data_IF_501600769115
#
_entry.id   IF_501600769115
#
_cell.length_a   1.000
_cell.length_b   1.000
_cell.length_c   1.000
_cell.angle_alpha   90.00
_cell.angle_beta   90.00
_cell.angle_gamma   90.00
#
_symmetry.space_group_name_H-M   'P 1'
#
loop_
_entity.id
_entity.type
_entity.pdbx_description
1 polymer ?
#
# COMPACT_ATOMS: atom_id res chain seq x y z
N UNK A 1 -12.91 -3.34 13.36
CA UNK A 1 -11.76 -3.02 13.11
C UNK A 1 -11.21 -1.28 12.80
N UNK A 2 -12.06 -0.98 11.91
CA UNK A 2 -12.38 0.49 10.69
C UNK A 2 -13.56 0.73 11.39
N UNK A 3 -14.05 0.09 12.30
CA UNK A 3 -15.50 1.15 12.44
C UNK A 3 -15.00 1.89 13.90
N UNK A 4 -13.83 1.91 14.38
CA UNK A 4 -13.38 2.67 15.81
C UNK A 4 -13.48 4.02 15.44
N UNK A 5 -13.71 5.11 16.35
CA UNK A 5 -13.78 6.36 16.65
C UNK A 5 -12.34 6.85 16.41
N UNK A 6 -11.58 6.49 16.36
CA UNK A 6 -9.93 7.07 16.18
C UNK A 6 -9.42 6.03 15.27
N UNK A 7 -9.10 6.93 14.13
CA UNK A 7 -8.65 5.96 13.01
C UNK A 7 -7.08 5.70 12.98
N UNK A 8 -6.54 5.81 14.25
CA UNK A 8 -5.38 5.52 14.82
C UNK A 8 -5.02 4.37 15.15
N UNK A 9 -6.16 3.78 15.63
CA UNK A 9 -6.29 2.26 16.45
C UNK A 9 -5.54 1.44 15.65
N UNK A 10 -5.58 0.89 14.09
CA UNK A 10 -5.05 0.18 13.21
C UNK A 10 -3.64 0.90 12.79
N UNK A 11 -3.35 1.79 12.62
CA UNK A 11 -1.59 2.11 12.71
C UNK A 11 -1.41 1.96 14.09
N UNK A 12 -1.62 2.03 15.37
CA UNK A 12 -1.34 1.38 16.66
C UNK A 12 -0.94 -0.01 16.74
N UNK A 13 -1.87 -0.86 16.36
CA UNK A 13 -1.67 -2.41 15.85
C UNK A 13 -0.38 -2.76 15.50
N UNK A 14 -0.59 -2.15 13.99
CA UNK A 14 0.29 -2.47 13.29
C UNK A 14 2.10 -2.23 13.88
N UNK A 15 1.91 -0.68 14.54
CA UNK A 15 3.28 -0.61 15.17
C UNK A 15 3.60 -1.41 16.68
N UNK A 16 2.70 -1.54 17.30
CA UNK A 16 3.08 -2.87 18.55
C UNK A 16 3.22 -3.98 18.08
N UNK A 17 2.67 -4.61 16.92
CA UNK A 17 3.05 -5.51 16.06
C UNK A 17 5.25 -5.81 15.37
N UNK A 18 4.85 -4.53 14.99
CA UNK A 18 6.65 -3.55 14.34
C UNK A 18 7.12 -4.17 16.06
N UNK A 19 7.04 -3.24 16.52
CA UNK A 19 8.00 -3.62 17.86
C UNK A 19 7.98 -4.74 18.54
N UNK A 20 6.70 -5.77 18.88
CA UNK A 20 7.16 -7.07 19.43
C UNK A 20 8.12 -7.54 18.59
N UNK A 21 7.85 -7.77 17.58
CA UNK A 21 8.65 -8.20 16.77
C UNK A 21 10.40 -7.76 16.55
N UNK A 22 10.41 -6.28 16.81
CA UNK A 22 11.93 -5.69 16.82
C UNK A 22 12.57 -6.27 17.98
N UNK A 23 11.64 -5.96 19.52
CA UNK A 23 12.21 -7.08 20.44
C UNK A 23 12.63 -8.43 20.54
N UNK A 24 11.53 -9.21 19.78
CA UNK A 24 11.95 -10.52 19.62
C UNK A 24 13.45 -10.77 18.99
N UNK A 25 13.90 -10.17 18.08
CA UNK A 25 14.94 -9.82 16.91
C UNK A 25 15.76 -9.46 17.64
N UNK A 26 15.59 -8.83 18.56
CA UNK A 26 17.03 -8.24 19.41
C UNK A 26 17.36 -9.67 20.99
N UNK A 27 16.07 -9.96 21.00
CA UNK A 27 16.08 -11.12 22.34
C UNK A 27 17.08 -12.52 21.97
N UNK A 28 17.33 -12.60 20.14
CA UNK A 28 17.49 -13.86 19.62
C UNK A 28 18.51 -13.46 18.87
N UNK A 29 19.21 -12.12 18.90
CA UNK A 29 20.36 -11.92 18.06
C UNK A 29 19.71 -11.41 16.71
N UNK A 30 19.16 -11.65 15.87
CA UNK A 30 19.18 -11.26 14.44
C UNK A 30 18.64 -9.84 14.32
N UNK A 31 18.83 -8.91 15.29
CA UNK A 31 17.89 -7.56 14.94
C UNK A 31 19.71 -6.77 13.82
N UNK A 32 20.41 -7.02 13.94
CA UNK A 32 21.28 -6.39 13.25
C UNK A 32 22.88 -7.38 12.76
N UNK A 33 22.05 -8.85 12.78
CA UNK A 33 23.33 -9.31 12.41
C UNK A 33 24.15 -9.68 10.74
N UNK A 34 25.63 -10.00 10.71
CA UNK A 34 25.79 -10.46 9.02
C UNK A 34 25.92 -11.70 8.96
N UNK A 35 26.54 -11.97 7.82
CA UNK A 35 26.94 -13.05 7.55
C UNK A 35 27.69 -13.45 6.08
N UNK A 36 28.67 -14.44 5.92
CA UNK A 36 29.66 -14.01 4.50
C UNK A 36 29.65 -14.69 3.19
N UNK A 37 28.68 -14.72 2.61
CA UNK A 37 27.62 -15.33 1.74
C UNK A 37 28.68 -16.13 0.89
N UNK A 38 30.12 -15.41 0.68
CA UNK A 38 31.69 -15.14 -0.09
C UNK A 38 32.35 -15.28 0.38
N UNK A 39 33.59 -15.39 0.25
CA UNK A 39 34.68 -15.31 0.70
C UNK A 39 35.01 -13.66 0.31
N UNK A 40 35.03 -12.49 1.62
CA UNK A 40 35.87 -11.52 1.70
C UNK A 40 34.15 -10.32 1.97
N UNK A 41 33.35 -11.01 1.34
CA UNK A 41 31.88 -10.44 1.90
C UNK A 41 30.52 -10.65 3.25
N UNK A 42 31.09 -9.50 3.63
CA UNK A 42 30.37 -9.57 4.81
C UNK A 42 29.07 -8.95 4.58
N UNK A 43 27.66 -9.44 4.24
CA UNK A 43 26.48 -9.16 4.11
C UNK A 43 25.67 -9.18 5.47
N UNK A 44 25.02 -7.57 5.56
CA UNK A 44 24.09 -7.83 6.61
C UNK A 44 22.72 -7.74 6.08
N UNK A 45 22.28 -8.85 7.28
CA UNK A 45 20.97 -9.20 7.15
C UNK A 45 20.03 -8.85 7.94
N UNK A 46 20.08 -8.60 9.03
CA UNK A 46 19.63 -8.32 9.94
C UNK A 46 18.27 -7.35 10.11
N UNK A 47 17.13 -7.63 10.82
CA UNK A 47 15.94 -6.91 10.37
C UNK A 47 15.55 -5.33 10.39
N UNK A 48 16.72 -4.93 11.32
CA UNK A 48 17.06 -3.41 11.13
C UNK A 48 17.06 -3.02 9.88
N UNK A 49 18.12 -3.96 8.36
CA UNK A 49 18.36 -3.43 7.66
C UNK A 49 17.61 -3.77 6.64
N UNK A 50 16.31 -4.87 6.48
CA UNK A 50 15.24 -5.09 5.76
C UNK A 50 14.15 -3.90 5.75
N UNK A 51 13.89 -3.17 4.82
CA UNK A 51 12.93 -2.31 4.67
C UNK A 51 11.54 -2.89 4.62
N UNK A 52 11.28 -3.91 3.86
CA UNK A 52 10.15 -4.61 3.75
C UNK A 52 9.34 -4.86 5.54
N UNK A 53 10.48 -4.71 6.68
CA UNK A 53 10.02 -4.90 7.77
C UNK A 53 9.75 -3.42 8.52
N UNK A 54 11.60 -2.37 8.81
CA UNK A 54 11.15 -0.96 9.17
C UNK A 54 10.26 0.05 8.13
N UNK A 55 10.56 -0.16 7.23
CA UNK A 55 9.65 0.98 6.11
C UNK A 55 8.54 1.02 5.93
N UNK A 56 8.38 -0.36 5.43
CA UNK A 56 7.00 -1.23 4.92
C UNK A 56 6.00 -0.84 5.84
N UNK A 57 6.41 -1.75 6.83
CA UNK A 57 5.13 -1.76 7.90
C UNK A 57 5.03 -0.54 9.04
N UNK A 58 6.37 -0.04 9.35
CA UNK A 58 5.98 1.27 10.57
C UNK A 58 5.44 2.15 9.63
N UNK A 59 5.78 2.44 8.38
CA UNK A 59 5.60 3.88 7.79
C UNK A 59 4.00 3.85 6.40
N UNK A 60 4.71 2.84 5.47
CA UNK A 60 3.62 2.84 4.39
C UNK A 60 2.42 2.22 4.70
N UNK A 61 2.33 1.22 5.50
CA UNK A 61 0.81 0.15 5.53
C UNK A 61 0.33 1.06 6.20
N UNK A 62 1.29 1.79 7.76
CA UNK A 62 0.66 2.80 8.77
C UNK A 62 -0.49 3.74 8.52
N UNK A 63 0.42 4.56 7.29
CA UNK A 63 -0.15 5.48 6.37
C UNK A 63 -1.44 5.34 5.86
N UNK A 64 -1.25 4.23 4.61
CA UNK A 64 -2.33 3.47 4.34
C UNK A 64 -3.63 3.18 5.16
N UNK A 65 -3.66 2.72 6.48
CA UNK A 65 -4.83 1.98 7.41
C UNK A 65 -5.26 3.36 7.71
N UNK A 66 -4.19 4.31 8.26
CA UNK A 66 -4.66 5.81 8.65
C UNK A 66 -5.90 6.66 7.32
N UNK A 67 -5.36 6.78 6.17
CA UNK A 67 -6.29 7.25 5.22
C UNK A 67 -7.30 6.59 5.04
N UNK A 68 -7.28 5.10 4.85
CA UNK A 68 -8.31 4.28 4.92
C UNK A 68 -9.07 4.67 5.59
N UNK A 69 -8.74 4.53 6.93
CA UNK A 69 -9.73 4.74 8.58
C UNK A 69 -10.51 6.06 8.12
N UNK A 70 -9.50 7.19 7.96
CA UNK A 70 -9.96 8.68 7.79
C UNK A 70 -11.14 8.89 6.78
N UNK A 71 -11.00 8.62 5.97
CA UNK A 71 -11.68 8.40 4.63
C UNK A 71 -13.38 7.50 4.55
N UNK A 72 -12.94 6.48 5.76
CA UNK A 72 -13.95 5.78 6.00
C UNK A 72 -15.14 6.52 7.57
N UNK A 73 -14.44 7.64 7.83
CA UNK A 73 -14.78 8.00 8.90
C UNK A 73 -15.42 9.58 8.50
N UNK A 74 -14.86 10.32 7.78
CA UNK A 74 -15.58 11.13 6.68
C UNK A 74 -16.45 10.85 5.69
N UNK A 75 -16.36 9.89 4.85
CA UNK A 75 -17.48 9.07 4.46
C UNK A 75 -18.96 8.76 5.59
N UNK A 76 -18.41 8.18 6.63
CA UNK A 76 -19.60 8.17 7.38
C UNK A 76 -20.09 8.83 8.20
N UNK A 77 -19.88 10.33 8.70
CA UNK A 77 -19.93 11.26 9.26
C UNK A 77 -20.54 12.61 8.54
N UNK A 78 -20.51 12.50 7.36
CA UNK A 78 -20.18 14.14 6.86
C UNK A 78 -20.58 13.82 5.17
N UNK A 79 -19.96 12.74 4.45
CA UNK A 79 -19.97 12.84 3.47
C UNK A 79 -21.42 12.11 2.73
N UNK A 80 -21.65 11.18 3.11
CA UNK A 80 -23.00 10.67 3.65
C UNK A 80 -24.11 11.26 3.32
N UNK A 81 -23.97 12.46 4.35
CA UNK A 81 -25.14 13.44 4.89
C UNK A 81 -25.30 14.75 3.49
N UNK A 82 -24.49 14.69 2.96
CA UNK A 82 -24.03 15.96 1.53
C UNK A 82 -25.25 15.32 0.57
N UNK A 83 -25.34 14.15 0.37
CA UNK A 83 -25.82 13.53 -0.86
C UNK A 83 -27.63 13.18 -0.96
N UNK A 84 -27.84 13.45 0.83
CA UNK A 84 -29.46 13.15 0.47
C UNK A 84 -30.57 13.81 -0.11
N UNK A 85 -31.62 13.16 -0.13
CA UNK A 85 -32.91 13.67 -0.45
C UNK A 85 -33.72 13.39 0.77
N UNK A 86 -34.85 13.63 0.92
CA UNK A 86 -35.74 13.23 1.94
C UNK A 86 -35.83 12.04 2.89
N UNK A 87 -35.44 10.66 2.60
CA UNK A 87 -35.49 9.96 3.09
C UNK A 87 -34.88 9.46 4.70
N UNK A 88 -34.44 10.82 4.89
CA UNK A 88 -34.21 10.64 6.71
C UNK A 88 -32.66 9.52 6.83
N UNK A 89 -32.18 10.00 7.84
CA UNK A 89 -31.12 9.27 8.13
C UNK A 89 -31.01 8.02 8.53
N UNK A 90 -31.91 7.31 8.64
CA UNK A 90 -32.38 5.92 9.13
C UNK A 90 -32.40 4.85 7.67
N UNK A 91 -32.74 5.29 6.66
CA UNK A 91 -32.69 4.72 4.63
C UNK A 91 -31.80 4.85 4.44
N UNK A 92 -30.61 5.90 5.07
CA UNK A 92 -29.17 6.07 5.00
C UNK A 92 -28.33 4.70 5.44
N UNK A 93 -28.38 4.73 7.02
CA UNK A 93 -27.67 3.43 7.32
C UNK A 93 -27.72 2.64 6.60
N UNK A 94 -29.29 1.72 6.90
CA UNK A 94 -29.35 0.74 6.26
C UNK A 94 -28.79 0.10 4.99
N UNK A 95 -29.12 1.25 4.05
CA UNK A 95 -28.09 0.84 3.02
C UNK A 95 -26.73 1.16 2.86
N UNK A 96 -25.91 1.54 3.92
CA UNK A 96 -24.65 1.49 3.73
C UNK A 96 -24.26 0.13 4.45
N UNK A 97 -25.07 -0.10 6.10
CA UNK A 97 -24.86 -1.45 6.49
C UNK A 97 -24.96 -2.73 5.71
N UNK A 98 -26.19 -2.79 4.86
CA UNK A 98 -26.22 -3.87 3.77
C UNK A 98 -25.05 -3.94 2.67
N UNK A 99 -24.67 -2.62 2.40
CA UNK A 99 -22.77 -2.80 1.51
C UNK A 99 -22.06 -3.13 2.22
N UNK A 100 -22.02 -3.33 3.89
CA UNK A 100 -20.97 -3.85 4.68
C UNK A 100 -21.00 -5.12 4.80
N UNK A 101 -22.67 -5.47 4.70
CA UNK A 101 -22.73 -6.87 5.08
C UNK A 101 -22.27 -8.13 3.87
N UNK A 102 -22.93 -6.99 2.36
CA UNK A 102 -22.18 -7.59 0.74
C UNK A 102 -20.36 -7.48 1.18
N UNK A 103 -19.90 -6.72 1.92
CA UNK A 103 -18.29 -6.71 1.82
C UNK A 103 -17.73 -7.67 2.69
N UNK A 104 -18.63 -7.72 4.14
CA UNK A 104 -17.46 -8.76 4.94
C UNK A 104 -17.45 -10.27 4.53
N UNK A 105 -18.15 -10.79 3.19
CA UNK A 105 -17.50 -12.24 2.96
C UNK A 105 -16.27 -12.33 2.09
N UNK A 106 -16.28 -11.14 1.63
CA UNK A 106 -14.65 -10.77 1.06
C UNK A 106 -13.81 -10.42 1.97
N UNK A 107 -14.18 -10.02 3.37
CA UNK A 107 -13.04 -9.61 4.20
C UNK A 107 -12.35 -11.02 4.40
N UNK A 108 -13.44 -11.72 5.02
CA UNK A 108 -13.19 -13.27 5.39
C UNK A 108 -12.73 -14.27 4.26
N UNK A 109 -13.14 -13.95 3.33
CA UNK A 109 -12.19 -14.68 1.89
C UNK A 109 -10.87 -14.32 1.92
N UNK A 110 -10.50 -13.42 1.92
CA UNK A 110 -9.41 -12.15 2.24
C UNK A 110 -7.84 -12.78 3.34
N UNK A 111 -9.10 -12.82 4.52
CA UNK A 111 -8.31 -13.93 5.75
C UNK A 111 -7.89 -15.02 5.40
N UNK A 112 -8.86 -15.95 4.72
CA UNK A 112 -8.57 -17.19 4.91
C UNK A 112 -7.06 -17.42 3.46
N UNK A 113 -7.11 -16.85 2.63
CA UNK A 113 -6.10 -16.40 1.64
C UNK A 113 -5.15 -16.08 2.24
N UNK A 114 -4.74 -14.92 3.08
CA UNK A 114 -3.90 -13.94 3.92
C UNK A 114 -2.86 -15.85 4.66
N UNK A 115 -4.22 -16.23 5.20
CA UNK A 115 -3.86 -17.40 6.34
C UNK A 115 -3.03 -18.39 5.60
N UNK A 116 -3.85 -18.82 4.08
CA UNK A 116 -3.13 -20.23 3.89
C UNK A 116 -1.89 -19.83 2.82
N UNK A 117 -2.21 -18.65 2.04
CA UNK A 117 -1.08 -18.44 1.20
C UNK A 117 0.85 -17.74 1.99
N UNK A 118 0.05 -16.59 2.82
CA UNK A 118 1.00 -15.65 3.64
C UNK A 118 1.25 -16.74 4.44
N UNK A 119 1.09 -17.07 5.41
CA UNK A 119 1.07 -17.88 6.62
C UNK A 119 1.67 -19.16 6.87
N UNK A 120 0.94 -20.37 6.39
CA UNK A 120 0.70 -21.21 5.80
C UNK A 120 2.10 -21.82 5.05
N UNK A 121 1.39 -20.95 3.79
CA UNK A 121 2.68 -21.11 2.56
C UNK A 121 3.64 -20.77 3.00
N UNK A 122 4.00 -19.37 3.29
CA UNK A 122 5.33 -18.88 3.21
C UNK A 122 5.78 -19.40 4.86
N UNK A 123 5.52 -19.41 5.79
CA UNK A 123 6.08 -20.06 6.82
C UNK A 123 6.62 -21.41 6.71
N UNK A 124 5.33 -22.72 6.35
CA UNK A 124 5.62 -24.08 6.32
C UNK A 124 6.60 -24.13 5.42
N UNK A 125 6.06 -24.01 4.03
CA UNK A 125 6.29 -24.04 2.69
C UNK A 125 8.26 -23.69 2.51
N UNK A 126 8.22 -22.23 3.20
CA UNK A 126 9.78 -22.18 2.77
C UNK A 126 10.62 -21.62 4.06
N UNK A 127 10.41 -21.07 5.59
CA UNK A 127 10.98 -21.01 6.36
C UNK A 127 10.99 -22.21 7.47
N UNK A 128 9.79 -22.92 7.88
CA UNK A 128 9.81 -23.72 8.33
C UNK A 128 10.68 -25.35 7.75
N UNK A 129 10.32 -25.36 6.00
CA UNK A 129 11.03 -26.59 5.20
C UNK A 129 12.34 -26.59 4.70
N UNK A 130 12.93 -25.29 5.15
CA UNK A 130 14.43 -24.81 5.16
C UNK A 130 15.46 -24.53 6.30
N UNK A 131 14.30 -24.37 7.62
CA UNK A 131 15.45 -24.61 8.61
C UNK A 131 15.15 -26.02 9.19
N UNK A 132 14.22 -27.15 8.70
CA UNK A 132 13.77 -28.02 9.49
C UNK A 132 15.06 -29.37 8.44
N UNK A 133 15.45 -29.04 7.53
CA UNK A 133 16.69 -29.43 6.55
C UNK A 133 17.93 -29.24 7.06
N UNK A 134 18.26 -28.08 7.26
CA UNK A 134 19.04 -27.67 7.76
C UNK A 134 20.25 -27.15 6.59
N UNK A 135 19.43 -27.09 5.59
CA UNK A 135 20.31 -26.68 4.40
C UNK A 135 19.91 -25.53 3.97
N UNK A 136 20.03 -24.47 2.98
CA UNK A 136 19.51 -23.19 2.73
C UNK A 136 19.43 -23.16 1.28
N UNK A 137 20.44 -24.43 0.85
CA UNK A 137 20.52 -24.34 -0.57
C UNK A 137 20.30 -23.11 -1.82
N UNK A 138 19.45 -23.03 -2.29
CA UNK A 138 19.24 -21.65 -3.14
C UNK A 138 18.65 -20.47 -2.63
N UNK A 139 18.17 -21.24 -1.16
CA UNK A 139 17.13 -19.65 -0.82
C UNK A 139 18.00 -18.63 -0.41
N UNK A 140 17.22 -17.34 -0.53
CA UNK A 140 17.56 -16.24 -0.01
C UNK A 140 17.77 -16.01 1.65
N UNK A 141 18.89 -15.65 2.01
CA UNK A 141 19.07 -15.71 3.49
C UNK A 141 18.62 -14.19 3.36
N UNK A 142 18.16 -14.29 5.13
CA UNK A 142 17.50 -13.09 5.93
C UNK A 142 17.97 -13.26 7.30
N UNK A 143 17.57 -12.01 8.35
CA UNK A 143 17.59 -12.48 9.52
C UNK A 143 16.63 -13.38 10.07
N UNK A 144 16.16 -14.43 9.37
CA UNK A 144 15.60 -15.80 9.93
C UNK A 144 16.24 -16.96 9.98
N UNK A 145 16.57 -16.95 8.46
CA UNK A 145 17.06 -17.59 7.73
C UNK A 145 18.97 -18.32 7.76
N UNK A 146 19.47 -17.05 8.08
CA UNK A 146 20.91 -17.14 8.92
C UNK A 146 20.88 -17.75 10.23
N UNK A 147 20.00 -18.37 10.62
CA UNK A 147 20.36 -19.57 11.92
C UNK A 147 21.01 -20.97 11.56
N UNK A 148 21.27 -21.11 9.92
CA UNK A 148 21.91 -22.14 9.25
C UNK A 148 23.01 -21.76 8.92
N UNK A 149 23.82 -20.80 8.65
CA UNK A 149 25.15 -19.76 8.35
C UNK A 149 25.75 -19.59 9.62
N UNK A 150 25.11 -19.35 10.90
CA UNK A 150 25.57 -18.68 11.89
C UNK A 150 24.66 -19.14 13.22
N UNK A 151 24.53 -20.41 13.50
CA UNK A 151 23.99 -21.59 14.51
C UNK A 151 24.31 -20.60 16.00
N UNK A 152 25.77 -20.20 15.90
CA UNK A 152 26.07 -19.81 17.16
C UNK A 152 25.45 -18.36 17.56
N UNK A 153 24.80 -17.52 16.97
CA UNK A 153 24.10 -16.38 17.05
C UNK A 153 22.39 -16.65 17.47
N UNK A 154 22.13 -18.05 16.64
CA UNK A 154 20.63 -17.99 16.76
C UNK A 154 20.57 -19.34 16.31
N UNK A 155 19.42 -20.19 17.32
CA UNK A 155 19.41 -21.62 17.48
C UNK A 155 18.39 -21.61 16.13
N UNK A 156 18.62 -23.25 15.61
CA UNK A 156 16.91 -22.98 14.44
C UNK A 156 15.69 -23.12 15.21
N UNK A 157 15.58 -23.45 16.42
CA UNK A 157 14.77 -23.80 17.36
C UNK A 157 14.14 -22.32 17.31
N UNK A 158 14.85 -21.50 17.72
CA UNK A 158 14.68 -19.62 18.12
C UNK A 158 13.91 -19.21 16.54
N UNK A 159 15.01 -19.94 15.71
CA UNK A 159 14.63 -19.11 14.52
C UNK A 159 13.10 -19.38 13.74
N UNK A 160 12.58 -20.98 13.87
CA UNK A 160 11.47 -21.45 13.90
C UNK A 160 10.33 -20.53 14.51
N UNK A 161 10.55 -20.59 15.82
CA UNK A 161 9.50 -19.69 16.37
C UNK A 161 9.23 -18.23 16.64
N UNK A 162 10.24 -17.52 15.62
CA UNK A 162 10.25 -16.19 15.23
C UNK A 162 9.53 -15.68 13.79
N UNK A 163 10.19 -16.77 13.24
CA UNK A 163 9.54 -16.96 11.76
C UNK A 163 7.81 -17.23 11.66
N UNK A 164 8.14 -18.00 12.77
CA UNK A 164 6.13 -18.21 12.64
C UNK A 164 5.43 -17.40 13.34
N UNK A 165 5.77 -16.25 14.14
CA UNK A 165 5.54 -14.97 14.53
C UNK A 165 5.39 -13.82 13.63
N UNK A 166 6.65 -13.61 12.92
CA UNK A 166 6.74 -12.71 11.57
C UNK A 166 5.97 -13.14 10.40
N UNK A 167 5.60 -14.56 10.45
CA UNK A 167 4.63 -14.45 9.40
C UNK A 167 3.24 -14.74 9.70
N UNK A 168 2.67 -14.78 11.14
CA UNK A 168 1.68 -14.60 11.43
C UNK A 168 1.16 -12.94 11.36
N UNK A 169 1.88 -12.30 12.19
CA UNK A 169 1.96 -11.19 11.87
C UNK A 169 1.86 -10.38 10.27
N UNK A 170 2.69 -10.63 9.69
CA UNK A 170 2.87 -10.43 8.31
C UNK A 170 1.25 -10.73 7.69
N UNK A 171 0.75 -11.99 8.00
CA UNK A 171 -0.61 -12.32 7.47
C UNK A 171 -1.66 -11.04 7.73
N UNK A 172 -1.57 -11.22 9.00
CA UNK A 172 -2.61 -9.98 9.56
C UNK A 172 -2.42 -8.97 8.84
N UNK A 173 -0.82 -8.17 8.66
CA UNK A 173 -0.52 -6.77 7.94
C UNK A 173 -1.61 -7.21 6.92
N UNK A 174 -1.22 -7.97 6.49
CA UNK A 174 -2.04 -7.96 4.47
C UNK A 174 -3.25 -7.90 4.74
N UNK A 175 -3.94 -8.95 5.47
CA UNK A 175 -5.24 -8.86 5.46
C UNK A 175 -5.96 -7.72 5.55
N UNK A 176 -5.30 -7.17 6.79
CA UNK A 176 -5.51 -5.57 6.91
C UNK A 176 -5.33 -4.64 5.72
N UNK A 177 -4.57 -4.86 4.79
CA UNK A 177 -4.06 -4.11 3.25
C UNK A 177 -5.04 -4.00 2.85
N UNK A 178 -5.54 -5.52 2.55
CA UNK A 178 -6.49 -5.79 1.38
C UNK A 178 -7.54 -5.48 1.56
N UNK A 179 -8.02 -5.86 3.42
CA UNK A 179 -9.44 -5.63 4.33
C UNK A 179 -9.74 -3.34 3.40
N UNK A 180 -9.01 -2.73 3.52
CA UNK A 180 -8.47 -1.84 3.19
C UNK A 180 -9.24 -1.65 1.99
N UNK A 181 -8.29 -1.92 0.64
CA UNK A 181 -9.00 -1.81 -0.16
C UNK A 181 -10.10 -2.26 -1.06
N UNK A 182 -10.78 -3.53 -0.02
CA UNK A 182 -12.43 -3.76 -0.75
C UNK A 182 -13.01 -2.63 0.05
N UNK A 183 -12.44 -1.74 1.09
CA UNK A 183 -13.37 -0.86 1.72
C UNK A 183 -13.40 0.45 0.85
N UNK A 184 -12.01 0.67 0.22
CA UNK A 184 -12.00 1.61 -0.29
C UNK A 184 -12.86 1.63 -2.00
N UNK A 185 -12.83 0.19 -2.28
CA UNK A 185 -13.76 0.11 -3.62
C UNK A 185 -15.73 -0.19 -3.36
N UNK A 186 -16.05 -0.61 -2.03
CA UNK A 186 -16.77 -0.32 -1.57
C UNK A 186 -17.48 0.77 -1.49
N UNK A 187 -16.88 2.20 -0.80
CA UNK A 187 -17.01 3.62 -1.14
C UNK A 187 -17.05 4.34 -2.08
N UNK A 188 -16.45 3.62 -3.02
CA UNK A 188 -16.32 4.50 -4.71
C UNK A 188 -17.74 3.61 -5.77
N UNK A 189 -17.87 2.77 -4.82
CA UNK A 189 -19.33 2.02 -5.47
C UNK A 189 -20.32 2.58 -5.01
N UNK A 190 -20.79 2.86 -3.38
CA UNK A 190 -21.84 3.95 -2.74
C UNK A 190 -21.86 5.12 -3.16
N UNK A 191 -20.92 5.79 -3.50
CA UNK A 191 -20.19 7.01 -4.58
C UNK A 191 -21.26 6.92 -5.47
N UNK A 192 -21.02 6.08 -6.49
CA UNK A 192 -20.92 5.99 -7.76
C UNK A 192 -23.14 5.87 -7.56
N UNK A 193 -23.65 5.10 -6.30
CA UNK A 193 -24.95 5.01 -6.83
C UNK A 193 -25.52 6.23 -6.40
N UNK A 194 -24.63 6.97 -5.21
CA UNK A 194 -25.44 7.99 -4.84
C UNK A 194 -25.67 8.82 -5.60
N UNK A 195 -24.51 9.14 -6.66
CA UNK A 195 -24.49 10.10 -7.72
C UNK A 195 -25.51 9.36 -8.90
N UNK A 196 -25.94 8.10 -9.01
CA UNK A 196 -26.99 8.00 -10.07
C UNK A 196 -28.35 7.98 -9.67
N UNK A 197 -28.82 8.71 -8.07
CA UNK A 197 -29.95 8.71 -7.45
C UNK A 197 -30.28 10.74 -7.18
N UNK A 198 -29.20 11.19 -8.40
CA UNK A 198 -29.11 12.41 -7.62
C UNK A 198 -30.72 13.24 -8.20
N UNK A 199 -31.50 14.16 -7.64
CA UNK A 199 -32.81 14.55 -8.54
C UNK A 199 -32.07 15.87 -9.01
N UNK A 200 -33.16 16.15 -10.24
CA UNK A 200 -32.99 17.19 -11.37
C UNK A 200 -33.37 18.79 -10.46
N UNK A 201 -34.46 18.54 -8.84
CA UNK A 201 -34.84 19.53 -8.84
C UNK A 201 -34.16 20.52 -7.75
N UNK A 202 -32.98 19.78 -7.25
CA UNK A 202 -31.74 19.95 -6.23
C UNK A 202 -30.10 19.99 -6.94
N UNK A 203 -29.91 20.11 -8.43
CA UNK A 203 -29.01 19.61 -8.89
C UNK A 203 -28.05 20.61 -8.94
N UNK A 204 -28.26 21.98 -8.62
CA UNK A 204 -27.01 22.98 -8.43
C UNK A 204 -26.37 22.78 -7.22
N UNK A 205 -26.26 22.76 -5.96
CA UNK A 205 -25.52 22.39 -4.91
C UNK A 205 -25.07 21.08 -4.51
N UNK A 206 -25.93 20.06 -5.30
CA UNK A 206 -25.54 18.32 -5.22
C UNK A 206 -24.55 18.43 -6.29
N UNK A 207 -24.29 18.85 -7.44
CA UNK A 207 -23.15 18.64 -8.20
C UNK A 207 -21.91 19.12 -7.72
N UNK A 208 -21.84 20.33 -7.28
CA UNK A 208 -20.73 21.06 -6.58
C UNK A 208 -19.97 19.64 -5.47
N UNK A 209 -20.98 19.38 -4.78
CA UNK A 209 -20.82 18.99 -3.68
C UNK A 209 -20.43 17.18 -4.08
N UNK A 210 -20.66 16.43 -5.05
CA UNK A 210 -20.77 15.32 -5.89
C UNK A 210 -19.14 15.82 -6.52
N UNK A 211 -18.96 16.48 -7.09
CA UNK A 211 -17.33 16.58 -7.25
C UNK A 211 -16.48 16.87 -6.22
N UNK A 212 -16.72 17.76 -5.34
CA UNK A 212 -15.78 17.88 -3.98
C UNK A 212 -15.78 16.87 -3.10
N UNK A 213 -16.37 15.50 -2.91
CA UNK A 213 -16.70 14.38 -2.67
C UNK A 213 -16.14 13.51 -3.39
N UNK A 214 -16.18 13.52 -4.33
CA UNK A 214 -15.55 12.46 -5.48
C UNK A 214 -14.16 12.96 -5.64
N UNK A 215 -13.58 14.49 -5.70
CA UNK A 215 -12.65 14.53 -5.47
C UNK A 215 -11.70 14.23 -4.44
N UNK A 216 -12.30 14.22 -3.49
CA UNK A 216 -11.81 14.04 -1.63
C UNK A 216 -11.37 12.44 -1.99
N UNK A 217 -12.71 11.15 -2.11
CA UNK A 217 -12.46 10.27 -1.96
C UNK A 217 -11.40 9.59 -3.19
N UNK A 218 -11.49 10.17 -4.15
CA UNK A 218 -10.27 9.97 -5.55
C UNK A 218 -8.95 10.15 -4.79
N UNK A 219 -8.85 11.09 -4.01
CA UNK A 219 -7.13 11.28 -3.55
C UNK A 219 -6.71 10.86 -2.56
N UNK A 220 -7.85 10.46 -1.87
CA UNK A 220 -7.35 9.67 -0.62
C UNK A 220 -7.19 7.78 -1.21
N UNK A 221 -7.79 7.43 -2.40
CA UNK A 221 -7.83 6.33 -3.01
C UNK A 221 -6.17 6.41 -3.89
N UNK A 222 -5.83 7.52 -4.38
CA UNK A 222 -4.50 7.91 -4.89
C UNK A 222 -3.27 7.41 -3.65
N UNK A 223 -3.32 8.71 -2.62
CA UNK A 223 -2.67 8.46 -1.82
C UNK A 223 -2.27 7.22 -1.48
N UNK A 224 -3.25 5.94 -0.74
CA UNK A 224 -3.33 4.43 -0.30
C UNK A 224 -2.85 3.87 -1.74
N UNK A 225 -2.98 4.10 -3.12
CA UNK A 225 -2.32 3.15 -4.25
C UNK A 225 -0.86 3.56 -4.20
N UNK A 226 -0.05 4.84 -3.69
CA UNK A 226 1.08 5.50 -3.58
C UNK A 226 1.49 4.60 -2.70
N UNK A 227 1.01 4.54 -1.47
CA UNK A 227 1.41 3.59 -0.57
C UNK A 227 1.60 2.31 -0.34
N UNK A 228 0.40 1.62 -1.35
CA UNK A 228 0.43 0.43 -1.75
C UNK A 228 1.59 -0.55 -2.59
N UNK A 229 1.79 0.83 -3.52
CA UNK A 229 3.45 0.54 -4.64
C UNK A 229 4.35 0.64 -3.79
N UNK A 230 4.29 1.85 -2.96
CA UNK A 230 5.56 1.64 -2.19
C UNK A 230 6.03 0.48 -0.97
N UNK A 231 4.66 0.33 -0.86
CA UNK A 231 5.10 -1.14 0.45
C UNK A 231 5.25 -2.52 -1.03
N UNK A 232 4.75 -2.44 -1.83
CA UNK A 232 4.94 -3.88 -2.86
C UNK A 232 6.90 -3.58 -3.28
N UNK A 233 7.23 -2.09 -3.24
CA UNK A 233 8.70 -1.92 -4.08
C UNK A 233 9.62 -2.20 -2.77
N UNK A 234 9.29 -1.85 -1.35
CA UNK A 234 10.03 -2.25 -0.18
C UNK A 234 10.14 -4.06 -0.13
N UNK A 235 9.06 -4.42 -0.23
CA UNK A 235 9.90 -6.11 -0.42
C UNK A 235 10.37 -6.48 -1.44
N UNK A 236 10.07 -5.96 -2.63
CA UNK A 236 10.87 -6.20 -3.68
C UNK A 236 12.42 -5.95 -3.22
N UNK A 237 12.55 -4.38 -3.22
CA UNK A 237 14.11 -4.24 -3.01
C UNK A 237 14.45 -4.90 -2.00
N UNK A 238 13.97 -5.34 -0.97
CA UNK A 238 14.65 -5.83 0.30
C UNK A 238 15.32 -7.51 -0.05
N UNK A 239 14.45 -8.41 -1.17
CA UNK A 239 14.76 -9.22 -1.82
C UNK A 239 15.67 -8.85 -2.74
N UNK A 240 15.53 -8.00 -3.77
CA UNK A 240 16.95 -7.75 -4.87
C UNK A 240 17.91 -7.89 -4.10
N UNK A 241 17.94 -7.07 -2.81
CA UNK A 241 19.17 -6.47 -2.36
C UNK A 241 19.68 -7.70 -1.39
N UNK A 242 18.83 -8.41 -0.86
CA UNK A 242 19.50 -9.58 -0.28
C UNK A 242 19.68 -11.23 -1.11
N UNK A 243 19.53 -10.58 -2.39
CA UNK A 243 20.37 -11.24 -3.43
C UNK A 243 21.46 -11.30 -4.08
N UNK A 244 21.41 -9.76 -4.07
CA UNK A 244 23.25 -9.24 -4.62
C UNK A 244 24.18 -9.12 -4.03
N UNK A 245 25.50 -8.52 -3.78
CA UNK A 245 27.02 -9.05 -3.41
C UNK A 245 26.89 -7.39 -2.37
N UNK A 246 25.68 -6.69 -2.84
CA UNK A 246 26.25 -5.51 -1.73
C UNK A 246 25.92 -6.03 -0.11
N UNK A 247 27.11 -5.54 0.13
CA UNK A 247 27.28 -5.82 1.83
C UNK A 247 26.49 -5.26 2.86
N UNK A 248 25.63 -4.06 2.63
CA UNK A 248 24.72 -3.29 3.41
C UNK A 248 23.74 -2.66 2.07
N UNK A 249 22.55 -2.37 2.83
CA UNK A 249 21.42 -1.85 1.79
C UNK A 249 21.83 -0.50 1.31
N UNK A 250 22.34 0.77 2.20
CA UNK A 250 22.26 1.94 1.78
C UNK A 250 23.73 2.18 1.15
N UNK A 251 24.94 1.44 1.51
CA UNK A 251 26.12 1.61 0.45
C UNK A 251 25.50 0.70 -1.00
N UNK A 252 24.92 -0.01 -0.60
CA UNK A 252 24.32 -0.67 -2.06
C UNK A 252 23.72 0.16 -3.41
N UNK A 253 22.96 1.09 -2.84
CA UNK A 253 21.93 2.07 -3.49
C UNK A 253 22.61 2.85 -3.93
N UNK A 254 23.70 3.54 -2.62
CA UNK A 254 24.51 4.66 -3.40
C UNK A 254 26.07 4.37 -4.23
N UNK A 255 26.22 3.40 -3.82
CA UNK A 255 27.24 2.60 -4.66
C UNK A 255 26.70 2.65 -6.43
N UNK A 256 25.25 1.99 -6.56
CA UNK A 256 24.54 2.39 -7.77
C UNK A 256 23.91 3.96 -8.47
N UNK A 257 23.99 4.46 -6.98
CA UNK A 257 23.95 5.81 -8.08
C UNK A 257 24.94 6.59 -7.75
N UNK A 258 26.22 6.53 -7.39
CA UNK A 258 27.44 7.01 -8.18
C UNK A 258 28.08 6.48 -9.12
N UNK A 259 28.12 5.01 -9.37
CA UNK A 259 28.24 4.37 -10.64
C UNK A 259 27.25 5.03 -12.27
N UNK A 260 25.91 5.63 -11.68
CA UNK A 260 25.30 6.28 -12.79
C UNK A 260 25.89 7.59 -12.91
N UNK A 261 26.33 8.12 -11.64
CA UNK A 261 27.25 9.57 -12.07
C UNK A 261 28.65 9.56 -12.64
N UNK A 262 28.88 8.10 -12.86
CA UNK A 262 30.51 7.60 -13.29
C UNK A 262 31.45 7.97 -12.23
N UNK A 263 30.84 8.17 -11.32
CA UNK A 263 31.90 8.45 -9.80
C UNK A 263 32.92 7.04 -9.27
N UNK A 264 32.00 6.27 -9.60
CA UNK A 264 32.57 4.70 -9.46
C UNK A 264 32.62 3.54 -10.27
N UNK A 265 33.70 2.82 -10.20
CA UNK A 265 33.09 1.63 -11.63
C UNK A 265 32.85 0.33 -10.89
N UNK A 266 32.86 0.48 -10.00
CA UNK A 266 32.06 -0.87 -9.15
C UNK A 266 30.53 -1.12 -9.79
N UNK A 267 30.69 -2.70 -10.31
CA UNK A 267 29.16 -2.76 -11.00
C UNK A 267 29.06 -3.84 -9.90
N UNK A 268 27.40 -3.95 -9.26
CA UNK A 268 26.98 -4.89 -8.55
C UNK A 268 26.99 -5.93 -8.95
N UNK A 269 27.39 -7.17 -8.41
CA UNK A 269 26.71 -8.83 -8.81
C UNK A 269 25.52 -9.49 -8.18
N UNK A 270 25.51 -10.54 -8.67
CA UNK A 270 24.42 -11.16 -8.09
C UNK A 270 24.97 -13.01 -7.32
N UNK A 271 24.09 -13.11 -6.24
CA UNK A 271 23.87 -14.11 -5.72
C UNK A 271 23.01 -15.03 -6.37
N UNK A 272 24.04 -16.67 -6.59
CA UNK A 272 22.70 -17.53 -7.09
C UNK A 272 21.26 -18.02 -6.44
N UNK A 273 20.73 -16.92 -5.80
CA UNK A 273 19.83 -17.10 -4.89
C UNK A 273 18.04 -16.70 -5.37
N UNK A 274 17.18 -17.56 -4.80
CA UNK A 274 15.98 -17.49 -5.03
C UNK A 274 14.96 -16.87 -4.20
N UNK A 275 14.65 -15.73 -4.54
CA UNK A 275 13.70 -14.71 -3.92
C UNK A 275 12.37 -15.23 -3.90
N UNK A 276 11.24 -15.69 -3.33
CA UNK A 276 10.03 -15.94 -2.92
C UNK A 276 8.79 -14.85 -2.46
N UNK A 277 9.89 -13.64 -2.07
CA UNK A 277 9.25 -12.35 -2.05
C UNK A 277 8.41 -11.42 -3.60
N UNK A 278 9.36 -11.95 -4.58
CA UNK A 278 9.16 -11.88 -6.12
C UNK A 278 7.07 -11.77 -6.08
N UNK A 279 7.16 -13.13 -5.92
CA UNK A 279 5.66 -13.64 -5.91
C UNK A 279 4.61 -12.28 -5.24
N UNK A 280 4.80 -12.47 -4.14
CA UNK A 280 4.13 -11.26 -2.84
C UNK A 280 4.08 -9.95 -3.12
N UNK A 281 5.03 -9.11 -3.64
CA UNK A 281 5.20 -7.60 -3.87
C UNK A 281 4.47 -7.95 -5.24
N UNK A 282 4.34 -8.44 -6.51
CA UNK A 282 3.85 -8.71 -7.29
C UNK A 282 2.16 -8.65 -7.37
N UNK A 283 1.45 -9.67 -6.54
CA UNK A 283 -0.02 -9.50 -6.04
C UNK A 283 -0.23 -7.92 -5.38
N UNK A 284 0.90 -7.55 -4.55
CA UNK A 284 0.10 -6.57 -3.61
C UNK A 284 0.49 -5.55 -4.71
N UNK A 285 0.93 -4.75 -5.75
CA UNK A 285 1.58 -4.05 -6.58
C UNK A 285 -0.08 -4.36 -7.38
N UNK A 286 -0.34 -5.72 -8.20
CA UNK A 286 -1.25 -6.13 -8.89
C UNK A 286 -2.84 -5.65 -8.51
N UNK A 287 -3.17 -6.10 -7.21
CA UNK A 287 -4.19 -6.03 -6.97
C UNK A 287 -4.50 -4.14 -6.03
N UNK A 288 -3.71 -3.37 -5.78
CA UNK A 288 -3.44 -2.31 -5.72
C UNK A 288 -3.74 -1.47 -6.46
N UNK A 289 -3.11 -1.70 -8.01
CA UNK A 289 -3.38 -0.80 -9.03
C UNK A 289 -4.51 -1.01 -9.77
N UNK A 290 -4.96 -2.56 -9.63
CA UNK A 290 -6.67 -2.62 -9.90
C UNK A 290 -7.44 -1.91 -9.32
N UNK A 291 -7.74 -1.86 -7.98
CA UNK A 291 -8.94 -1.15 -7.20
C UNK A 291 -8.39 0.17 -7.36
N UNK A 292 -7.32 0.69 -7.68
CA UNK A 292 -7.26 2.57 -7.81
C UNK A 292 -8.39 2.35 -9.47
N UNK A 293 -7.78 1.36 -10.22
CA UNK A 293 -8.20 1.88 -11.72
C UNK A 293 -9.93 1.46 -11.50
N UNK A 294 -10.52 0.25 -10.69
CA UNK A 294 -11.55 0.06 -10.85
C UNK A 294 -12.62 1.35 -10.15
N UNK A 295 -11.68 1.79 -8.99
CA UNK A 295 -12.54 2.81 -8.15
C UNK A 295 -13.02 4.21 -9.10
N UNK A 296 -11.65 4.40 -9.59
CA UNK A 296 -11.30 5.49 -10.95
C UNK A 296 -12.18 5.64 -11.85
N UNK A 297 -12.61 4.32 -12.58
CA UNK A 297 -13.71 4.47 -13.55
C UNK A 297 -15.11 4.32 -12.84
N UNK A 298 -15.46 4.02 -11.19
CA UNK A 298 -16.59 4.05 -10.65
C UNK A 298 -17.18 5.11 -10.67
N UNK A 299 -15.89 6.20 -10.25
CA UNK A 299 -16.04 7.65 -9.43
C UNK A 299 -16.40 8.42 -10.31
N UNK A 300 -15.37 8.23 -11.72
CA UNK A 300 -15.72 8.73 -13.21
C UNK A 300 -17.56 8.49 -14.27
N UNK A 301 -17.73 7.46 -13.47
CA UNK A 301 -19.15 6.91 -14.09
C UNK A 301 -20.26 7.82 -13.38
N UNK A 302 -19.82 7.87 -12.07
CA UNK A 302 -21.11 8.50 -11.56
C UNK A 302 -20.62 10.13 -11.53
N UNK A 303 -19.76 10.44 -11.53
CA UNK A 303 -19.31 12.49 -12.09
C UNK A 303 -20.15 12.89 -13.43
N UNK A 304 -19.70 11.49 -14.44
CA UNK A 304 -20.48 11.75 -15.89
C UNK A 304 -21.99 11.70 -15.77
N UNK A 305 -22.80 10.83 -14.71
CA UNK A 305 -24.20 11.16 -14.72
C UNK A 305 -24.42 12.25 -13.97
N UNK A 306 -24.21 13.07 -13.15
CA UNK A 306 -23.99 14.28 -12.28
C UNK A 306 -23.91 15.66 -13.07
N UNK A 307 -22.93 15.41 -14.00
CA UNK A 307 -22.66 16.07 -15.36
C UNK A 307 -23.78 16.05 -16.21
N UNK A 308 -24.38 14.97 -16.91
CA UNK A 308 -25.73 14.73 -17.92
C UNK A 308 -26.78 15.41 -17.36
N UNK A 309 -26.77 15.50 -15.55
CA UNK A 309 -28.29 16.27 -15.12
C UNK A 309 -28.16 17.59 -15.65
N UNK A 310 -26.75 18.23 -14.96
CA UNK A 310 -26.36 19.73 -14.82
C UNK A 310 -26.97 20.09 -16.46
N UNK A 311 -26.92 19.58 -17.43
CA UNK A 311 -26.87 19.70 -18.90
C UNK A 311 -28.80 20.22 -19.04
N UNK A 312 -29.06 19.58 -18.08
CA UNK A 312 -30.98 20.02 -18.60
C UNK A 312 -31.02 20.88 -17.47
N UNK A 313 -30.15 21.56 -16.98
CA UNK A 313 -30.54 22.94 -16.10
C UNK A 313 -29.89 23.89 -16.71
N UNK A 314 -29.84 25.35 -16.27
CA UNK A 314 -29.66 27.00 -16.65
C UNK A 314 -28.47 26.54 -17.34
N UNK A 315 -28.20 27.47 -18.15
CA UNK A 315 -26.60 27.40 -19.07
C UNK A 315 -25.75 27.38 -18.30
N UNK A 316 -25.69 28.26 -17.33
CA UNK A 316 -24.30 28.80 -16.63
C UNK A 316 -23.75 27.79 -15.21
N UNK A 317 -24.82 26.55 -14.87
CA UNK A 317 -24.60 25.43 -14.12
C UNK A 317 -23.67 24.10 -15.01
N UNK A 318 -24.46 24.06 -16.16
CA UNK A 318 -23.58 23.49 -17.32
C UNK A 318 -22.40 23.96 -17.40
N UNK A 319 -21.95 24.91 -18.09
CA UNK A 319 -20.55 25.48 -18.16
C UNK A 319 -20.08 25.53 -16.41
N UNK A 320 -20.10 25.06 -15.51
CA UNK A 320 -19.30 25.28 -14.29
C UNK A 320 -19.39 23.47 -13.93
N UNK A 321 -20.06 22.58 -14.31
CA UNK A 321 -20.36 21.28 -14.52
C UNK A 321 -19.26 20.45 -15.39
N UNK A 322 -19.01 20.80 -16.42
CA UNK A 322 -18.53 20.59 -17.87
C UNK A 322 -16.83 21.03 -17.10
N UNK A 323 -16.73 23.00 -16.73
CA UNK A 323 -15.35 23.35 -16.13
C UNK A 323 -15.01 22.22 -15.04
N UNK A 324 -15.49 21.76 -13.97
CA UNK A 324 -15.50 20.64 -13.13
C UNK A 324 -14.82 19.10 -13.41
N UNK A 325 -15.52 18.80 -13.93
CA UNK A 325 -15.28 17.26 -15.03
C UNK A 325 -13.65 17.28 -15.59
N UNK A 326 -13.79 18.54 -16.46
CA UNK A 326 -12.50 18.85 -17.32
C UNK A 326 -11.27 18.74 -15.95
N UNK A 327 -11.34 19.77 -14.92
CA UNK A 327 -10.63 20.23 -14.00
C UNK A 327 -9.95 18.50 -13.15
N UNK A 328 -11.34 17.62 -12.95
CA UNK A 328 -10.88 16.47 -12.53
C UNK A 328 -10.56 15.62 -13.10
N UNK A 329 -10.71 15.46 -14.43
CA UNK A 329 -10.05 14.54 -15.51
C UNK A 329 -8.80 14.77 -15.90
N UNK A 330 -8.09 16.02 -15.69
CA UNK A 330 -6.50 16.27 -15.74
C UNK A 330 -6.07 16.03 -14.22
N UNK A 331 -6.70 16.35 -13.19
CA UNK A 331 -6.12 15.35 -11.80
C UNK A 331 -6.27 14.03 -12.28
N UNK A 332 -7.04 13.31 -12.45
CA UNK A 332 -7.11 12.02 -12.53
C UNK A 332 -5.94 11.01 -13.79
N UNK A 333 -5.19 12.10 -14.78
CA UNK A 333 -4.60 11.96 -15.72
C UNK A 333 -3.11 12.18 -14.86
N UNK A 334 -3.35 13.32 -14.36
CA UNK A 334 -1.46 13.33 -13.33
C UNK A 334 -1.66 12.04 -12.40
N UNK A 335 -2.99 11.95 -11.62
CA UNK A 335 -2.31 10.78 -10.79
C UNK A 335 -2.29 9.20 -11.11
N UNK A 336 -2.64 9.20 -12.53
CA UNK A 336 -2.28 7.47 -13.26
C UNK A 336 -1.47 7.76 -13.65
N UNK A 337 -0.60 8.83 -14.12
CA UNK A 337 0.87 8.97 -14.26
C UNK A 337 1.72 8.53 -13.55
N UNK A 338 1.47 9.01 -12.28
CA UNK A 338 2.22 8.79 -11.13
C UNK A 338 2.04 7.64 -10.34
N UNK A 339 0.89 7.16 -10.63
CA UNK A 339 0.51 5.45 -10.40
C UNK A 339 1.65 4.37 -11.38
N UNK A 340 1.69 5.10 -13.12
CA UNK A 340 2.28 4.35 -13.76
C UNK A 340 3.79 4.41 -13.66
N UNK A 341 4.36 5.72 -13.16
CA UNK A 341 5.53 6.02 -12.95
C UNK A 341 6.16 4.96 -12.00
N UNK A 342 5.57 4.97 -10.68
CA UNK A 342 5.87 3.75 -9.70
C UNK A 342 5.79 1.98 -9.82
N UNK A 343 4.53 2.04 -10.82
CA UNK A 343 4.74 0.23 -10.98
C UNK A 343 6.24 0.12 -12.30
N UNK A 344 6.06 1.00 -13.06
CA UNK A 344 7.78 1.41 -13.96
C UNK A 344 8.97 0.72 -13.25
N UNK A 345 9.14 1.60 -12.11
CA UNK A 345 9.76 1.95 -11.20
C UNK A 345 10.11 0.82 -10.28
N UNK A 346 9.00 -0.16 -9.81
CA UNK A 346 8.71 -1.57 -9.05
C UNK A 346 9.52 -2.67 -10.40
N UNK A 347 9.14 -2.15 -11.81
CA UNK A 347 9.35 -3.60 -12.04
C UNK A 347 10.86 -3.65 -13.04
N UNK A 348 11.55 -2.26 -12.58
CA UNK A 348 13.00 -2.30 -13.27
C UNK A 348 13.67 -1.77 -11.72
N UNK A 349 13.16 -2.11 -10.51
CA UNK A 349 14.30 -2.45 -9.29
C UNK A 349 15.50 -3.69 -9.38
N UNK A 350 16.56 -3.01 -9.47
CA UNK A 350 17.57 -4.05 -9.75
C UNK A 350 17.80 -4.32 -11.08
N UNK A 351 17.34 -4.04 -12.18
CA UNK A 351 17.41 -4.45 -13.53
C UNK A 351 18.39 -3.59 -14.07
N UNK A 352 18.96 -2.62 -14.01
CA UNK A 352 19.97 -1.42 -14.68
C UNK A 352 21.08 -0.50 -13.19
N UNK A 353 21.99 -0.25 -14.06
CA UNK A 353 22.96 0.57 -13.16
C UNK A 353 22.04 2.22 -12.88
N UNK A 354 21.98 2.43 -12.17
CA UNK A 354 21.05 4.17 -11.43
C UNK A 354 19.77 3.50 -11.41
N UNK A 355 19.21 2.60 -11.40
CA UNK A 355 18.06 1.68 -10.97
C UNK A 355 17.63 3.06 -9.12
N UNK A 356 18.62 2.85 -8.27
CA UNK A 356 18.11 3.72 -7.33
C UNK A 356 18.59 5.29 -7.22
N UNK A 357 18.87 5.70 -8.18
CA UNK A 357 17.76 7.27 -8.32
C UNK A 357 17.01 7.25 -8.90
N UNK A 358 16.27 6.44 -9.96
CA UNK A 358 15.10 6.50 -10.20
C UNK A 358 14.29 6.03 -9.20
N UNK A 359 14.27 5.60 -8.23
CA UNK A 359 13.60 4.62 -7.34
C UNK A 359 13.63 5.97 -6.35
N UNK A 360 14.30 7.19 -5.80
CA UNK A 360 14.49 8.34 -5.30
C UNK A 360 13.56 9.04 -5.66
N UNK A 361 13.75 9.33 -7.15
CA UNK A 361 12.83 10.21 -7.85
C UNK A 361 11.22 10.10 -7.37
N UNK A 362 11.12 8.88 -7.57
CA UNK A 362 9.98 8.09 -8.22
C UNK A 362 9.28 8.23 -6.59
N UNK A 363 9.91 8.16 -5.92
CA UNK A 363 9.39 8.31 -3.83
C UNK A 363 8.74 9.63 -4.35
N UNK A 364 10.09 10.12 -4.47
CA UNK A 364 10.06 11.62 -4.08
C UNK A 364 8.40 12.62 -4.87
N UNK A 365 8.53 12.06 -5.96
CA UNK A 365 7.20 12.61 -6.93
C UNK A 365 5.91 11.86 -6.00
N UNK A 366 5.88 10.45 -5.79
CA UNK A 366 4.78 10.04 -5.00
C UNK A 366 4.40 10.91 -4.26
N UNK A 367 5.01 10.97 -3.37
CA UNK A 367 4.78 11.40 -1.86
C UNK A 367 4.46 12.95 -1.74
N UNK A 368 5.35 13.27 -3.04
CA UNK A 368 5.15 15.00 -2.71
C UNK A 368 3.51 15.21 -3.50
N UNK A 369 3.18 14.06 -4.36
CA UNK A 369 2.16 14.19 -4.67
C UNK A 369 0.99 14.27 -4.44
N UNK A 370 1.08 12.76 -3.35
CA UNK A 370 -0.01 12.72 -2.07
C UNK A 370 0.18 14.11 -0.97
N UNK A 371 0.97 14.94 -0.77
CA UNK A 371 1.10 16.10 0.21
C UNK A 371 0.77 17.03 -0.56
N UNK A 372 1.04 17.84 -1.61
CA UNK A 372 0.15 18.38 -2.64
C UNK A 372 -1.80 18.23 -2.53
N UNK A 373 -1.92 16.61 -2.68
CA UNK A 373 -3.43 16.56 -2.24
C UNK A 373 -4.43 16.56 -1.49
N UNK A 374 -3.32 15.96 -0.21
CA UNK A 374 -3.59 16.67 1.06
C UNK A 374 -4.11 17.86 1.32
N UNK A 375 -3.05 18.80 0.98
CA UNK A 375 -2.98 20.48 1.19
C UNK A 375 -3.89 20.94 0.61
N UNK A 376 -4.20 20.42 -0.92
CA UNK A 376 -5.97 20.91 -1.70
C UNK A 376 -7.33 20.77 -0.93
N UNK A 377 -6.84 19.70 -0.59
CA UNK A 377 -8.70 19.46 0.48
C UNK A 377 -8.93 20.69 1.43
N UNK A 378 -7.59 21.10 2.02
CA UNK A 378 -7.94 22.16 3.06
C UNK A 378 -8.10 23.77 2.54
N UNK A 379 -7.81 23.58 1.43
CA UNK A 379 -7.64 24.84 0.49
C UNK A 379 -9.18 25.24 0.07
N UNK A 380 -9.84 24.21 -0.35
CA UNK A 380 -11.03 24.30 -1.25
C UNK A 380 -12.38 24.51 0.06
N UNK A 381 -12.00 24.62 1.52
CA UNK A 381 -12.90 24.40 2.79
C UNK A 381 -13.30 26.23 3.11
N UNK A 382 -12.01 27.07 2.44
CA UNK A 382 -12.08 28.48 2.71
C UNK A 382 -12.40 29.61 1.40
N UNK A 383 -12.53 28.91 0.32
CA UNK A 383 -13.28 29.85 -0.77
C UNK A 383 -14.67 29.71 -1.31
N UNK A 384 -15.67 28.73 -0.38
CA UNK A 384 -17.37 28.54 -0.68
C UNK A 384 -17.98 29.08 0.82
#
# INVERSE_FOLDING_TARGET
MFDGRNTLNLPIVIWAGSALLAILAYAVGTHSITFSPVPGLDKQVGLLWAPSWTVDRIVFVALFLFIVSETLHSWKTEWRAKFADDGGEQSRDASWLRRMDDAAPMCWLILGACLLVVFLGQWLGVYWLVLAKGVTGNAMIDWILVAIERPDVVTVSEAVIVSGLANLYSCFVYWAFFSGLVLLHAMAGAFQYAAGSCDADRAALQVTNMFDIGGKLMGAIFCCTVFGILSASSIKLNAVYLISDGENILAWLLGDALAALGATHNEWGWLERTAWPYVTSFFVIFVTCFVFFACQARIRSGLKKVNSLAGNIEPGERSRAEGLMKQAQVSWQKMSGVVGLLTVNFALLGTFTGFSMLLLLSISVGVASCIWWAGSAETRVGEI
#
